data_IF_079187697982
#
_entry.id   IF_079187697982
#
_cell.length_a   1.000
_cell.length_b   1.000
_cell.length_c   1.000
_cell.angle_alpha   90.00
_cell.angle_beta   90.00
_cell.angle_gamma   90.00
#
_symmetry.space_group_name_H-M   'P 1'
#
loop_
_entity.id
_entity.type
_entity.pdbx_description
1 polymer ?
#
# COMPACT_ATOMS: atom_id res chain seq x y z
N UNK A 1 -12.70 -0.48 -10.97
CA UNK A 1 -11.96 -1.52 -11.15
C UNK A 1 -11.33 -2.27 -10.63
N UNK A 2 -11.87 -3.38 -10.23
CA UNK A 2 -11.48 -4.58 -9.32
C UNK A 2 -9.82 -5.52 -9.97
N UNK A 3 -10.07 -4.90 -11.40
CA UNK A 3 -8.82 -6.11 -12.22
C UNK A 3 -8.01 -5.03 -12.87
N UNK A 4 -8.06 -3.74 -12.35
CA UNK A 4 -7.24 -2.52 -12.86
C UNK A 4 -5.25 -2.56 -12.32
N UNK A 5 -5.55 -3.02 -10.82
CA UNK A 5 -4.36 -3.12 -9.98
C UNK A 5 -3.50 -4.43 -10.34
N UNK A 6 -2.44 -3.87 -10.29
CA UNK A 6 -1.50 -5.22 -10.17
C UNK A 6 -1.27 -6.14 -8.72
N UNK A 7 -1.53 -4.82 -7.48
CA UNK A 7 -1.77 -4.44 -6.36
C UNK A 7 -3.24 -4.49 -5.72
N UNK A 8 -2.68 -5.68 -4.63
CA UNK A 8 -3.96 -6.14 -3.62
C UNK A 8 -4.67 -5.00 -2.50
N UNK A 9 -5.49 -4.99 -1.50
CA UNK A 9 -5.46 -4.28 -0.70
C UNK A 9 -4.72 -4.59 1.18
N UNK A 10 -4.33 -5.75 0.49
CA UNK A 10 -3.29 -6.01 1.71
C UNK A 10 -1.90 -5.13 1.68
N UNK A 11 -1.69 -5.06 0.31
CA UNK A 11 -0.29 -4.10 0.31
C UNK A 11 -0.71 -2.87 0.26
N UNK A 12 -1.91 -1.79 0.35
CA UNK A 12 -2.02 -0.84 0.19
C UNK A 12 -2.02 -0.06 2.55
N UNK A 13 -2.77 -1.71 2.79
CA UNK A 13 -2.68 -1.33 4.20
C UNK A 13 -1.18 -1.69 4.94
N UNK A 14 -0.34 -2.56 4.28
CA UNK A 14 0.59 -2.21 4.80
C UNK A 14 1.42 -1.02 4.70
N UNK A 15 1.70 -0.69 3.40
CA UNK A 15 2.25 0.74 3.30
C UNK A 15 1.45 1.51 4.28
N UNK A 16 0.67 1.52 4.51
CA UNK A 16 0.05 2.41 5.80
C UNK A 16 0.55 1.94 7.53
N UNK A 17 0.61 0.78 7.60
CA UNK A 17 1.23 0.41 8.55
C UNK A 17 2.36 0.65 8.89
N UNK A 18 2.84 0.98 7.72
CA UNK A 18 4.91 0.52 7.81
C UNK A 18 5.33 2.44 7.53
N UNK A 19 4.26 3.04 7.29
CA UNK A 19 4.45 4.45 7.17
C UNK A 19 4.28 5.14 8.83
N UNK A 20 3.98 4.72 9.61
CA UNK A 20 3.95 4.61 10.93
C UNK A 20 4.74 4.06 12.07
N UNK A 21 5.33 2.50 11.56
CA UNK A 21 5.89 1.46 12.11
C UNK A 21 7.35 1.98 12.26
N UNK A 22 8.00 3.06 11.84
CA UNK A 22 9.35 3.39 11.29
C UNK A 22 10.44 2.11 11.39
N UNK A 23 10.02 0.86 10.45
CA UNK A 23 10.23 -0.37 10.94
C UNK A 23 11.51 -0.47 9.57
N UNK A 24 11.08 0.37 8.37
CA UNK A 24 11.87 0.35 6.83
C UNK A 24 12.02 1.95 7.55
N UNK A 25 13.13 2.38 6.73
CA UNK A 25 13.58 3.76 6.54
C UNK A 25 12.64 4.05 5.77
N UNK A 26 12.25 3.77 4.06
CA UNK A 26 12.00 4.06 3.45
C UNK A 26 10.61 5.51 3.54
N UNK A 27 10.04 5.24 4.58
CA UNK A 27 9.06 6.77 4.92
C UNK A 27 9.85 7.64 5.57
N UNK A 28 10.83 7.72 6.20
CA UNK A 28 12.06 8.12 7.30
C UNK A 28 12.24 9.47 6.40
N UNK A 29 12.67 10.94 7.02
CA UNK A 29 13.03 12.04 6.68
C UNK A 29 12.44 12.86 5.57
N UNK A 30 12.34 14.38 5.83
CA UNK A 30 11.82 15.00 5.18
C UNK A 30 11.88 15.41 3.78
N UNK A 31 13.33 15.01 3.19
CA UNK A 31 14.13 15.14 1.95
C UNK A 31 15.12 14.05 1.62
N UNK A 32 15.20 14.49 0.24
CA UNK A 32 16.53 13.15 -0.50
C UNK A 32 17.71 13.64 0.08
N UNK A 33 17.76 15.16 0.12
CA UNK A 33 19.27 15.38 1.36
C UNK A 33 19.68 14.79 2.02
N UNK A 34 18.75 14.48 3.05
CA UNK A 34 18.54 14.30 4.26
C UNK A 34 18.77 12.91 4.65
N UNK A 35 18.44 12.06 3.89
CA UNK A 35 18.55 10.61 3.79
C UNK A 35 19.86 10.22 3.23
N UNK A 36 20.38 10.85 2.01
CA UNK A 36 21.82 10.69 2.44
C UNK A 36 23.09 11.15 3.18
N UNK A 37 22.58 12.69 3.65
CA UNK A 37 23.50 12.79 4.72
C UNK A 37 23.44 12.08 5.77
N UNK A 38 22.16 11.89 6.52
CA UNK A 38 22.27 10.09 7.49
C UNK A 38 22.64 8.71 6.95
N UNK A 39 22.66 8.72 5.50
CA UNK A 39 23.42 7.34 5.03
C UNK A 39 22.42 6.37 5.33
N UNK A 40 20.85 6.05 5.14
CA UNK A 40 19.76 5.72 5.30
C UNK A 40 19.82 4.05 4.70
N UNK A 41 20.36 4.29 3.24
CA UNK A 41 20.44 3.36 2.59
C UNK A 41 21.18 2.63 3.20
N UNK A 42 22.14 2.42 3.96
CA UNK A 42 23.14 1.58 4.56
C UNK A 42 22.74 1.19 5.89
N UNK A 43 21.82 2.05 7.05
CA UNK A 43 21.24 2.00 8.55
C UNK A 43 20.64 1.37 8.28
N UNK A 44 19.19 0.76 7.10
CA UNK A 44 18.29 0.91 7.88
C UNK A 44 17.57 0.01 5.81
N UNK A 45 16.94 -1.21 5.93
CA UNK A 45 16.29 -1.96 5.46
C UNK A 45 14.91 -1.01 4.46
N UNK A 46 15.09 -1.07 2.93
CA UNK A 46 13.84 -0.58 2.17
C UNK A 46 12.51 -1.83 2.86
N UNK A 47 10.91 -0.67 2.88
CA UNK A 47 9.85 -1.92 2.42
C UNK A 47 9.88 -2.50 1.73
N UNK A 48 10.02 -1.91 0.38
CA UNK A 48 9.78 -2.22 -0.86
C UNK A 48 10.72 -3.86 -0.87
N UNK A 49 11.97 -4.02 0.01
CA UNK A 49 12.73 -4.74 -0.15
C UNK A 49 11.89 -6.08 1.04
N UNK A 50 10.91 -5.72 1.38
CA UNK A 50 10.25 -6.82 2.25
C UNK A 50 9.23 -7.06 1.15
N UNK A 51 8.70 -6.37 0.85
CA UNK A 51 7.07 -6.46 -0.14
C UNK A 51 7.65 -7.38 -1.47
N UNK A 52 8.73 -6.64 -2.06
CA UNK A 52 9.18 -7.74 -3.18
C UNK A 52 9.72 -8.90 -2.94
N UNK A 53 9.86 -9.10 -1.58
CA UNK A 53 10.33 -10.85 -1.10
C UNK A 53 8.89 -11.62 -0.89
N UNK A 54 7.86 -10.74 -0.76
CA UNK A 54 6.25 -12.24 -0.41
C UNK A 54 5.42 -11.51 -1.82
N UNK A 55 5.67 -11.08 -2.87
CA UNK A 55 5.10 -10.85 -4.02
C UNK A 55 3.25 -11.31 -4.28
N UNK A 56 3.49 -12.60 -4.42
CA UNK A 56 2.33 -13.49 -3.77
C UNK A 56 1.11 -13.35 -3.31
N UNK A 57 1.78 -12.42 -1.83
CA UNK A 57 0.63 -11.98 -0.62
C UNK A 57 0.25 -10.67 -1.04
N UNK A 58 0.86 -9.92 -1.95
CA UNK A 58 0.64 -8.61 -2.37
C UNK A 58 -0.30 -8.50 -3.88
N UNK A 59 -0.24 -9.17 -4.47
CA UNK A 59 -0.38 -9.80 -5.98
C UNK A 59 -2.35 -9.53 -5.80
N UNK A 60 -2.81 -9.32 -6.76
CA UNK A 60 -4.40 -9.31 -7.46
C UNK A 60 -4.32 -10.43 -8.12
N UNK A 61 -4.75 -11.52 -7.84
CA UNK A 61 -5.24 -12.54 -9.29
C UNK A 61 -5.88 -12.16 -9.71
N UNK A 62 -6.48 -10.93 -9.74
CA UNK A 62 -7.85 -10.78 -11.03
C UNK A 62 -7.49 -9.75 -11.93
N UNK A 63 -6.03 -9.18 -11.75
CA UNK A 63 -5.53 -8.39 -12.36
C UNK A 63 -5.02 -8.87 -13.89
N UNK A 64 -5.70 -7.57 -14.69
CA UNK A 64 -5.79 -7.64 -16.21
C UNK A 64 -4.82 -6.71 -16.45
N UNK A 65 -3.50 -7.06 -17.92
CA UNK A 65 -3.01 -5.88 -18.37
C UNK A 65 -3.77 -5.38 -19.43
N UNK A 66 -4.21 -4.01 -18.67
CA UNK A 66 -5.24 -3.49 -20.15
C UNK A 66 -4.10 -2.54 -20.73
N UNK A 67 -3.54 -2.91 -21.91
CA UNK A 67 -2.79 -2.15 -22.71
C UNK A 67 -3.56 -0.63 -22.92
N UNK A 68 -2.69 0.04 -22.76
CA UNK A 68 -3.57 1.70 -23.58
C UNK A 68 -4.87 2.02 -22.65
N UNK A 69 -5.45 1.74 -21.80
CA UNK A 69 -6.28 2.07 -21.43
C UNK A 69 -6.73 2.99 -19.69
N UNK A 70 -6.92 4.15 -20.05
CA UNK A 70 -7.30 5.55 -19.12
C UNK A 70 -8.80 5.08 -17.86
N UNK A 71 -8.17 4.55 -16.88
CA UNK A 71 -9.01 4.85 -15.48
C UNK A 71 -9.92 6.26 -15.45
N UNK A 72 -11.34 6.44 -15.61
CA UNK A 72 -12.02 6.93 -14.93
C UNK A 72 -13.21 7.05 -13.68
N UNK A 73 -12.63 7.23 -12.63
CA UNK A 73 -12.93 7.04 -11.47
C UNK A 73 -14.31 8.01 -11.14
N UNK A 74 -15.42 7.58 -10.34
CA UNK A 74 -16.52 8.55 -10.14
C UNK A 74 -16.17 9.08 -9.16
N UNK A 75 -16.14 10.27 -8.56
CA UNK A 75 -15.48 11.15 -8.20
C UNK A 75 -17.19 11.43 -7.19
N UNK A 76 -18.11 10.72 -7.03
CA UNK A 76 -19.11 11.17 -6.29
C UNK A 76 -19.64 10.61 -5.06
N UNK A 77 -20.28 10.92 -4.07
CA UNK A 77 -20.16 10.41 -2.49
C UNK A 77 -21.12 9.26 -3.34
N UNK A 78 -22.06 9.42 -4.11
CA UNK A 78 -22.51 7.46 -4.02
C UNK A 78 -21.81 6.38 -4.80
N UNK A 79 -20.82 6.39 -5.25
CA UNK A 79 -20.17 5.33 -5.36
C UNK A 79 -18.47 5.28 -4.67
N UNK A 80 -18.23 6.32 -3.87
CA UNK A 80 -16.81 6.36 -2.72
C UNK A 80 -18.01 5.41 -2.00
N UNK A 81 -16.76 4.81 -0.94
CA UNK A 81 -17.15 3.92 0.11
C UNK A 81 -16.33 3.99 1.22
N UNK A 82 -16.82 4.02 2.29
CA UNK A 82 -16.02 4.20 3.60
C UNK A 82 -14.90 2.54 3.33
N UNK A 83 -13.47 3.33 3.57
CA UNK A 83 -12.55 1.71 3.38
C UNK A 83 -12.60 1.42 4.86
N UNK A 84 -13.66 0.18 4.84
CA UNK A 84 -13.86 -0.71 6.40
C UNK A 84 -12.64 -1.11 6.51
N UNK A 85 -12.28 -1.58 5.59
CA UNK A 85 -10.53 -2.54 6.07
C UNK A 85 -9.68 -1.93 6.41
N UNK A 86 -9.78 -0.66 6.07
CA UNK A 86 -9.13 0.16 7.22
C UNK A 86 -8.99 0.74 8.32
N UNK A 87 -10.30 1.59 8.26
CA UNK A 87 -10.75 2.24 9.65
C UNK A 87 -11.19 1.35 10.85
N UNK A 88 -11.89 0.63 10.37
CA UNK A 88 -12.66 0.10 11.26
C UNK A 88 -11.69 -1.55 11.48
N UNK A 89 -10.86 -1.64 11.15
CA UNK A 89 -10.21 -3.07 11.01
C UNK A 89 -10.04 -3.77 12.49
N UNK A 90 -9.86 -2.70 13.56
CA UNK A 90 -10.01 -3.07 15.17
C UNK A 90 -11.44 -3.30 15.63
N UNK A 91 -12.33 -3.54 15.06
CA UNK A 91 -13.86 -4.01 15.52
C UNK A 91 -13.91 -5.44 15.55
N UNK A 92 -14.35 -5.73 15.96
CA UNK A 92 -14.34 -7.32 16.49
C UNK A 92 -15.76 -7.52 16.19
N UNK A 93 -16.55 -7.04 15.42
CA UNK A 93 -18.12 -7.15 15.10
C UNK A 93 -17.76 -7.16 13.28
N UNK A 94 -16.78 -6.56 12.82
CA UNK A 94 -17.04 -6.83 11.02
C UNK A 94 -15.77 -7.75 10.84
N UNK A 95 -15.17 -8.48 11.74
CA UNK A 95 -14.38 -9.37 10.94
C UNK A 95 -15.03 -10.57 10.26
N UNK A 96 -15.04 -10.70 9.27
CA UNK A 96 -15.67 -12.52 8.72
C UNK A 96 -15.04 -13.45 9.50
N UNK A 97 -16.21 -14.44 9.81
CA UNK A 97 -16.06 -15.47 10.73
C UNK A 97 -15.65 -16.86 9.57
#
# INVERSE_FOLDING_TARGET
FPAAFEFNELFLITILDHLYSCLFGTFLYNSEQQRMKEEMQTKTISLWSYINSHVDEFTNPFYVNYEHHVLYPVASLSHLELWVNYYIRWNPRTRPQ
#
